data_IF_782754426104
#
_entry.id   IF_782754426104
#
_cell.length_a   1.000
_cell.length_b   1.000
_cell.length_c   1.000
_cell.angle_alpha   90.00
_cell.angle_beta   90.00
_cell.angle_gamma   90.00
#
_symmetry.space_group_name_H-M   'P 1'
#
loop_
_entity.id
_entity.type
_entity.pdbx_description
1 polymer ?
#
# COMPACT_ATOMS: atom_id res chain seq x y z
N UNK A 1 -6.70 17.87 -5.74
CA UNK A 1 -7.75 16.33 -6.18
C UNK A 1 -7.67 15.31 -5.25
N UNK A 2 -8.48 14.37 -5.29
CA UNK A 2 -8.25 13.15 -4.26
C UNK A 2 -8.64 12.15 -5.06
N UNK A 3 -8.24 10.92 -4.68
CA UNK A 3 -8.23 9.30 -5.59
C UNK A 3 -8.63 8.85 -4.43
N UNK A 4 -8.92 7.56 -4.67
CA UNK A 4 -9.44 6.39 -3.99
C UNK A 4 -9.18 4.87 -4.42
N UNK A 5 -8.23 4.50 -3.87
CA UNK A 5 -7.61 3.32 -4.02
C UNK A 5 -8.42 2.32 -3.00
N UNK A 6 -9.24 0.97 -3.26
CA UNK A 6 -9.19 -0.46 -2.41
C UNK A 6 -9.11 -1.39 -2.59
N UNK A 7 -8.15 -2.11 -1.91
CA UNK A 7 -7.17 -2.94 -2.05
C UNK A 7 -7.79 -4.68 -0.98
N UNK A 8 -8.42 -5.36 -1.78
CA UNK A 8 -9.38 -6.08 -0.90
C UNK A 8 -8.72 -7.20 -0.36
N UNK A 9 -8.34 -7.63 0.58
CA UNK A 9 -8.24 -8.30 1.70
C UNK A 9 -6.78 -7.81 2.35
N UNK A 10 -6.17 -8.36 2.84
CA UNK A 10 -5.02 -7.75 3.64
C UNK A 10 -3.57 -8.01 3.29
N UNK A 11 -2.43 -7.50 3.06
CA UNK A 11 -1.27 -7.59 2.82
C UNK A 11 -0.14 -8.61 4.16
N UNK A 12 0.83 -9.04 3.84
CA UNK A 12 1.79 -9.57 5.01
C UNK A 12 1.97 -8.62 6.18
N UNK A 13 2.49 -8.90 7.01
CA UNK A 13 2.77 -7.94 7.89
C UNK A 13 4.33 -7.76 7.55
N UNK A 14 5.33 -6.79 7.98
CA UNK A 14 6.78 -7.12 7.94
C UNK A 14 7.74 -8.15 8.69
N UNK A 15 6.90 -8.52 9.56
CA UNK A 15 7.67 -9.71 10.22
C UNK A 15 7.44 -11.22 9.60
N UNK A 16 6.69 -11.15 8.79
CA UNK A 16 6.88 -11.86 7.67
C UNK A 16 7.50 -11.91 6.68
N UNK A 17 7.64 -10.67 5.82
CA UNK A 17 8.46 -10.01 4.75
C UNK A 17 9.74 -10.27 5.23
N UNK A 18 10.19 -10.20 6.60
CA UNK A 18 11.95 -10.37 7.20
C UNK A 18 12.20 -11.75 7.53
N UNK A 19 10.77 -12.82 8.51
CA UNK A 19 11.15 -14.15 8.18
C UNK A 19 11.20 -15.25 6.58
N UNK A 20 10.63 -14.46 5.75
CA UNK A 20 10.82 -15.25 4.27
C UNK A 20 12.26 -14.81 3.51
N UNK A 21 12.81 -13.73 3.91
CA UNK A 21 14.04 -12.86 3.57
C UNK A 21 15.02 -13.71 4.11
N UNK A 22 15.28 -14.34 5.82
CA UNK A 22 15.82 -14.97 6.15
C UNK A 22 15.90 -16.87 6.43
N UNK A 23 14.95 -16.95 5.47
CA UNK A 23 14.30 -18.84 5.44
C UNK A 23 15.34 -19.07 4.02
N UNK A 24 15.37 -17.60 3.09
CA UNK A 24 15.69 -18.27 1.57
C UNK A 24 15.81 -17.53 0.62
N UNK A 25 17.12 -17.25 0.14
CA UNK A 25 17.14 -16.19 -1.11
C UNK A 25 16.22 -15.00 -1.78
N UNK A 26 15.22 -16.09 -2.13
CA UNK A 26 14.40 -16.18 -3.08
C UNK A 26 12.52 -15.73 -2.56
N UNK A 27 12.91 -15.89 -1.36
CA UNK A 27 11.38 -15.93 -1.14
C UNK A 27 10.76 -14.37 -0.88
N UNK A 28 11.86 -13.96 0.41
CA UNK A 28 11.38 -12.31 0.43
C UNK A 28 10.56 -12.02 -0.77
N UNK A 29 11.56 -11.27 -1.92
CA UNK A 29 11.38 -11.25 -3.18
C UNK A 29 10.12 -12.13 -4.22
N UNK A 30 9.69 -13.18 -3.85
CA UNK A 30 8.46 -13.83 -4.20
C UNK A 30 7.59 -12.75 -3.58
N UNK A 31 7.52 -13.14 -2.21
CA UNK A 31 6.47 -12.34 -1.08
C UNK A 31 5.71 -11.09 -1.54
N UNK A 32 7.18 -10.21 -1.66
CA UNK A 32 6.99 -9.10 -2.23
C UNK A 32 6.24 -8.98 -3.83
N UNK A 33 6.30 -9.37 -4.74
CA UNK A 33 5.95 -9.78 -5.72
C UNK A 33 4.89 -10.32 -6.27
N UNK A 34 4.20 -11.10 -5.61
CA UNK A 34 3.27 -11.46 -4.76
C UNK A 34 1.83 -10.38 -4.59
N UNK A 35 2.63 -9.59 -3.64
CA UNK A 35 1.93 -8.59 -2.87
C UNK A 35 1.80 -7.05 -3.46
N UNK A 36 2.75 -6.85 -4.32
CA UNK A 36 2.58 -6.03 -5.53
C UNK A 36 1.58 -6.04 -6.43
N UNK A 37 1.50 -7.34 -7.09
CA UNK A 37 0.35 -8.07 -8.12
C UNK A 37 -0.95 -7.94 -7.64
N UNK A 38 -1.26 -8.15 -6.32
CA UNK A 38 -2.02 -8.00 -5.69
C UNK A 38 -2.97 -6.44 -5.64
N UNK A 39 -2.02 -5.45 -5.29
CA UNK A 39 -2.19 -4.35 -5.19
C UNK A 39 -2.12 -3.56 -7.01
N UNK A 40 -1.42 -3.87 -7.75
CA UNK A 40 -1.36 -3.66 -9.03
C UNK A 40 -2.30 -3.58 -9.76
N UNK A 41 -3.37 -5.25 -9.85
CA UNK A 41 -4.52 -5.31 -10.32
C UNK A 41 -5.35 -4.52 -9.89
N UNK A 42 -5.78 -3.57 -8.41
CA UNK A 42 -6.81 -2.60 -7.77
C UNK A 42 -6.76 -1.43 -8.62
N UNK A 43 -5.12 -1.18 -8.72
CA UNK A 43 -4.70 0.25 -9.10
C UNK A 43 -5.17 0.25 -10.84
N UNK A 44 -4.83 -1.11 -11.51
CA UNK A 44 -5.00 -0.75 -13.16
C UNK A 44 -6.86 -0.94 -13.07
N UNK A 45 -7.65 -1.02 -12.13
CA UNK A 45 -8.95 -0.76 -12.24
C UNK A 45 -9.75 0.51 -11.88
N UNK A 46 -8.74 0.59 -10.95
CA UNK A 46 -9.73 1.81 -10.33
C UNK A 46 -8.86 3.53 -10.04
N UNK A 47 -7.91 3.34 -10.45
CA UNK A 47 -6.87 4.60 -11.05
C UNK A 47 -6.53 4.58 -12.33
N UNK A 48 -7.34 4.03 -13.37
CA UNK A 48 -6.86 3.73 -15.16
C UNK A 48 -6.74 5.31 -15.43
N UNK A 49 -5.67 5.80 -16.28
CA UNK A 49 -5.02 6.77 -16.49
C UNK A 49 -4.83 7.60 -15.54
N UNK A 50 -4.77 7.75 -14.64
CA UNK A 50 -4.44 8.71 -13.47
C UNK A 50 -3.13 9.14 -13.46
N UNK A 51 -2.71 9.93 -13.85
CA UNK A 51 -0.72 9.95 -13.68
C UNK A 51 -0.54 11.53 -12.95
N UNK A 52 -0.29 11.29 -11.71
CA UNK A 52 -0.19 12.70 -10.96
C UNK A 52 0.88 13.27 -11.17
N UNK A 53 0.76 14.28 -11.09
CA UNK A 53 2.36 15.15 -11.24
C UNK A 53 2.44 16.28 -9.59
N UNK A 54 1.88 16.42 -9.33
CA UNK A 54 1.76 17.00 -7.96
C UNK A 54 1.72 16.60 -7.19
N UNK A 55 2.95 16.30 -5.50
CA UNK A 55 2.97 15.89 -4.56
C UNK A 55 1.53 15.97 -4.06
N UNK A 56 1.81 14.41 -3.18
CA UNK A 56 0.66 13.92 -2.73
C UNK A 56 0.46 13.89 -1.29
N UNK A 57 -0.45 13.50 -0.29
CA UNK A 57 -0.20 13.30 0.98
C UNK A 57 -0.94 11.76 0.95
N UNK A 58 -0.59 10.72 1.56
CA UNK A 58 -1.53 9.23 1.40
C UNK A 58 -2.08 9.12 2.90
N UNK A 59 -3.21 8.80 2.73
CA UNK A 59 -4.13 8.23 4.18
C UNK A 59 -4.88 6.70 3.69
N UNK A 60 -3.99 5.85 4.85
CA UNK A 60 -4.23 4.35 4.77
C UNK A 60 -5.36 4.20 5.70
N UNK A 61 -6.35 3.52 5.54
CA UNK A 61 -7.14 2.71 6.71
C UNK A 61 -7.32 1.49 6.57
N UNK A 62 -6.45 0.76 7.44
CA UNK A 62 -6.16 -0.64 7.31
C UNK A 62 -7.56 -1.14 8.30
N UNK A 63 -8.09 -2.37 7.66
CA UNK A 63 -8.88 -3.14 7.95
C UNK A 63 -8.81 -4.56 8.22
N UNK A 64 -8.37 -4.59 9.51
CA UNK A 64 -7.77 -5.72 9.86
C UNK A 64 -9.03 -7.16 10.33
N UNK A 65 -8.80 -8.31 9.92
CA UNK A 65 -10.06 -9.24 10.37
C UNK A 65 -9.81 -9.58 12.29
N UNK A 66 -8.40 -8.65 12.77
CA UNK A 66 -8.71 -9.45 14.29
C UNK A 66 -7.55 -8.07 14.67
N UNK A 67 -7.58 -8.40 15.72
CA UNK A 67 -6.28 -6.84 16.27
C UNK A 67 -4.93 -7.91 16.58
N UNK A 68 -4.53 -9.34 16.17
CA UNK A 68 -3.75 -10.26 16.37
C UNK A 68 -2.44 -9.88 15.85
N UNK A 69 -2.02 -8.44 14.87
CA UNK A 69 -0.99 -7.94 14.62
C UNK A 69 -0.66 -6.70 14.85
N UNK A 70 0.60 -6.42 15.53
CA UNK A 70 0.74 -4.75 15.94
C UNK A 70 0.63 -3.57 14.74
N UNK A 71 0.47 -2.73 14.90
CA UNK A 71 0.48 -1.54 14.01
C UNK A 71 1.21 -1.53 12.85
N UNK A 72 2.90 -1.41 13.33
CA UNK A 72 3.71 -0.72 12.61
C UNK A 72 4.66 -2.50 11.71
N UNK A 73 3.89 -3.77 12.34
CA UNK A 73 3.91 -4.84 11.38
C UNK A 73 2.85 -4.74 10.47
N UNK A 74 1.89 -4.09 10.11
CA UNK A 74 0.56 -3.77 9.55
C UNK A 74 1.18 -3.21 8.08
N UNK A 75 1.23 -1.55 8.72
CA UNK A 75 1.49 -0.55 7.86
C UNK A 75 3.15 -1.01 6.92
N UNK A 76 4.03 -0.98 7.97
CA UNK A 76 5.53 -0.95 7.38
C UNK A 76 5.65 -1.69 5.93
N UNK A 77 5.19 -2.90 5.88
CA UNK A 77 5.00 -3.46 4.27
C UNK A 77 4.27 -2.81 3.85
N UNK A 78 3.06 -2.53 3.51
CA UNK A 78 1.68 -2.06 2.95
C UNK A 78 2.31 -0.77 2.50
N UNK A 79 3.43 0.03 3.20
CA UNK A 79 3.69 1.45 3.06
C UNK A 79 4.19 1.16 1.18
N UNK A 80 5.08 0.07 1.71
CA UNK A 80 6.20 -0.19 0.52
C UNK A 80 5.90 -0.70 -0.69
N UNK A 81 4.82 -1.82 -0.25
CA UNK A 81 4.38 -2.43 -1.37
C UNK A 81 3.45 -1.62 -2.07
N UNK A 82 2.62 -0.75 -1.56
CA UNK A 82 1.50 0.08 -2.00
C UNK A 82 2.22 1.11 -3.23
N UNK A 83 3.40 2.05 -2.79
CA UNK A 83 4.17 2.88 -3.30
C UNK A 83 4.90 2.62 -3.89
N UNK A 84 5.31 1.54 -4.39
CA UNK A 84 6.13 0.44 -5.36
C UNK A 84 5.31 0.01 -6.41
N UNK A 85 3.66 0.14 -6.00
CA UNK A 85 2.68 -0.34 -7.06
C UNK A 85 2.23 0.56 -8.03
N UNK A 86 2.19 2.10 -7.35
CA UNK A 86 1.89 3.19 -7.63
C UNK A 86 2.78 3.67 -8.52
N UNK A 87 4.17 3.92 -8.02
CA UNK A 87 4.76 3.89 -9.43
C UNK A 87 5.26 2.72 -10.62
N UNK A 88 4.95 1.92 -10.34
CA UNK A 88 5.13 0.81 -11.27
C UNK A 88 4.26 0.78 -12.22
N UNK A 89 2.77 1.56 -11.73
CA UNK A 89 1.49 1.41 -12.87
C UNK A 89 1.74 3.14 -13.63
N UNK A 90 2.57 3.99 -12.95
CA UNK A 90 2.78 5.38 -13.74
C UNK A 90 1.47 6.00 -13.13
N UNK A 91 0.91 5.86 -12.01
CA UNK A 91 -0.24 7.05 -11.14
C UNK A 91 1.13 7.78 -10.13
N UNK A 92 1.86 7.32 -9.71
CA UNK A 92 3.04 8.15 -9.46
C UNK A 92 4.51 8.33 -9.64
N UNK A 93 5.02 9.21 -10.61
CA UNK A 93 6.37 9.17 -11.17
C UNK A 93 7.33 8.33 -10.04
N UNK A 94 6.85 8.84 -8.63
CA UNK A 94 8.58 8.25 -7.90
C UNK A 94 7.69 7.99 -6.78
N UNK A 95 8.12 7.61 -5.24
CA UNK A 95 7.34 7.44 -4.40
C UNK A 95 8.83 8.58 -3.19
N UNK A 96 9.21 9.41 -3.58
CA UNK A 96 10.46 9.93 -2.92
C UNK A 96 9.72 11.72 -2.53
N UNK A 97 10.64 12.07 -1.90
CA UNK A 97 9.96 13.56 -1.12
C UNK A 97 9.18 14.19 -1.68
N UNK A 98 9.83 14.43 -2.95
CA UNK A 98 9.17 15.69 -3.78
C UNK A 98 7.70 15.06 -4.40
N UNK A 99 7.88 13.54 -4.18
CA UNK A 99 6.20 13.49 -4.72
C UNK A 99 5.14 13.11 -2.98
N UNK A 100 5.90 12.28 -2.35
CA UNK A 100 4.96 11.73 -0.56
C UNK A 100 5.28 12.83 0.44
N UNK A 101 4.25 14.12 0.50
CA UNK A 101 4.52 14.93 1.87
C UNK A 101 4.47 14.56 2.84
N UNK A 102 3.60 13.30 3.28
CA UNK A 102 3.34 12.26 4.17
C UNK A 102 2.37 11.64 4.25
N UNK A 103 2.25 10.58 4.90
CA UNK A 103 1.55 9.83 4.94
C UNK A 103 0.77 9.68 6.45
N UNK A 104 -0.45 9.11 6.60
CA UNK A 104 -1.47 8.74 7.53
C UNK A 104 -2.02 7.64 7.59
N UNK A 105 -1.74 6.91 9.08
CA UNK A 105 -2.38 5.20 8.97
C UNK A 105 -2.99 5.39 10.07
N UNK A 106 -4.89 5.05 9.64
CA UNK A 106 -5.70 4.70 10.53
C UNK A 106 -5.98 2.99 10.77
N UNK A 107 -6.63 2.46 11.85
CA UNK A 107 -6.25 1.19 11.79
C UNK A 107 -7.76 0.65 12.22
N UNK A 108 -8.65 -0.15 11.86
CA UNK A 108 -10.03 -0.65 12.24
C UNK A 108 -9.77 -1.79 12.38
N UNK A 109 -10.82 -2.59 12.98
CA UNK A 109 -11.35 -4.34 12.55
C UNK A 109 -12.48 -4.33 11.97
N UNK A 110 -12.45 -5.51 10.83
CA UNK A 110 -13.86 -5.48 10.46
C UNK A 110 -13.48 -6.77 9.79
N UNK A 111 -13.72 -8.26 10.68
CA UNK A 111 -13.54 -9.39 10.35
C UNK A 111 -14.67 -9.90 8.89
N UNK A 112 -15.55 -9.18 9.02
CA UNK A 112 -16.17 -9.63 7.59
C UNK A 112 -15.60 -9.20 6.29
N UNK A 113 -15.03 -8.36 6.11
CA UNK A 113 -14.70 -7.28 4.97
C UNK A 113 -13.36 -6.76 5.27
N UNK A 114 -12.24 -7.34 5.36
CA UNK A 114 -11.05 -6.88 5.67
C UNK A 114 -10.20 -6.42 4.29
N UNK A 115 -9.95 -4.96 4.04
CA UNK A 115 -9.29 -4.11 2.96
C UNK A 115 -8.39 -3.46 3.54
N UNK A 116 -7.77 -2.67 2.31
CA UNK A 116 -6.95 -1.55 2.74
C UNK A 116 -7.25 -0.30 1.99
N UNK A 117 -8.36 0.53 2.16
CA UNK A 117 -8.57 1.82 1.58
C UNK A 117 -7.08 2.61 1.49
N UNK A 118 -6.78 3.59 0.20
CA UNK A 118 -6.32 4.64 0.36
C UNK A 118 -6.33 5.40 -0.25
N UNK A 119 -6.24 6.87 0.53
CA UNK A 119 -6.39 8.10 -0.24
C UNK A 119 -5.37 8.34 -0.46
N UNK A 120 -5.29 9.08 -2.08
CA UNK A 120 -4.24 10.14 -2.15
C UNK A 120 -4.42 11.27 -2.52
N UNK A 121 -3.93 12.18 -1.91
CA UNK A 121 -4.65 13.51 -1.93
C UNK A 121 -3.51 14.74 -2.19
N UNK A 122 -3.61 15.29 -3.61
CA UNK A 122 -2.59 16.14 -4.44
C UNK A 122 -2.60 17.11 -2.94
N UNK A 123 -1.26 17.80 -3.04
CA UNK A 123 -1.25 18.86 -1.99
C UNK A 123 -0.51 20.19 -3.07
N UNK A 124 -1.16 21.01 -2.74
CA UNK A 124 -0.36 22.51 -3.70
C UNK A 124 -1.37 22.69 -4.81
N UNK A 125 -2.07 24.23 -5.04
CA UNK A 125 -2.05 24.66 -6.33
C UNK A 125 -1.35 24.74 -7.40
#
# INVERSE_FOLDING_TARGET
MEYKLIIIGKLPGLNEYTAANRTHPKEGGRMKKDAEEAVIWPIRQQLRGIHITKPVLLKYNFYEPNRKRDLDNISSFAHKVIQDSLVKTGVLANDGWKEIVGFLDQFYCDPEYPRIEVTIKEVGD
#
